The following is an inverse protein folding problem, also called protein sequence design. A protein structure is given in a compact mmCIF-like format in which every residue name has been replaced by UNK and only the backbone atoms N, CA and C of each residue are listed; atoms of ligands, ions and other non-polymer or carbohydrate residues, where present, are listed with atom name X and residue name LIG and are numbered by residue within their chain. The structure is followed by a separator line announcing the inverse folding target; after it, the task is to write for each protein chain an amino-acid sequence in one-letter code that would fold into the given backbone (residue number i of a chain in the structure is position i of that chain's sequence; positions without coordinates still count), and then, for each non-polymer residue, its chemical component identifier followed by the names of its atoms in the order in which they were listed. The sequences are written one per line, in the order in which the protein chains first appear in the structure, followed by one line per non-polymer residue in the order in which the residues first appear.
data_IF_384234056558
#
_entry.id   IF_384234056558
#
_cell.length_a   1.000
_cell.length_b   1.000
_cell.length_c   1.000
_cell.angle_alpha   90.00
_cell.angle_beta   90.00
_cell.angle_gamma   90.00
#
_symmetry.space_group_name_H-M   'P 1'
#
loop_
_entity.id
_entity.type
_entity.pdbx_description
1 polymer ?
#
# COMPACT_ATOMS: atom_id res chain seq x y z
N UNK A 1 -17.27 -4.12 21.65
CA UNK A 1 -15.79 -3.26 21.84
C UNK A 1 -14.85 -3.92 22.45
N UNK A 2 -14.11 -4.28 21.51
CA UNK A 2 -12.52 -4.69 22.30
C UNK A 2 -11.70 -4.66 20.37
N UNK A 3 -11.35 -3.59 20.40
CA UNK A 3 -9.94 -2.97 19.64
C UNK A 3 -8.57 -3.67 19.37
N UNK A 4 -8.98 -4.94 18.76
CA UNK A 4 -7.23 -5.57 18.53
C UNK A 4 -6.28 -4.64 18.68
N UNK A 5 -5.66 -4.18 19.53
CA UNK A 5 -4.41 -3.56 18.78
C UNK A 5 -3.36 -4.45 18.75
N UNK A 6 -3.21 -4.67 16.93
CA UNK A 6 -2.00 -5.17 16.42
C UNK A 6 -0.96 -4.50 16.49
N UNK A 7 0.19 -5.16 17.86
CA UNK A 7 1.97 -4.59 18.39
C UNK A 7 2.48 -5.11 16.91
N UNK A 8 2.26 -3.87 16.05
CA UNK A 8 3.06 -3.85 14.49
C UNK A 8 4.12 -2.81 14.62
N UNK A 9 5.60 -3.76 15.07
CA UNK A 9 6.51 -3.56 14.94
C UNK A 9 6.93 -3.37 13.54
N UNK A 10 6.41 -2.31 12.61
CA UNK A 10 6.47 -2.31 11.11
C UNK A 10 8.39 -1.78 10.81
N UNK A 11 8.92 -1.31 12.26
CA UNK A 11 10.37 -1.08 11.46
C UNK A 11 10.89 -2.33 10.88
N UNK A 12 9.98 -3.26 10.95
CA UNK A 12 10.62 -4.44 10.45
C UNK A 12 9.74 -4.57 8.87
N UNK A 13 9.23 -4.16 8.47
CA UNK A 13 8.80 -4.48 6.57
C UNK A 13 10.05 -4.31 6.07
N UNK A 14 9.64 -5.65 5.03
CA UNK A 14 11.08 -5.79 4.35
C UNK A 14 10.54 -4.29 3.53
N UNK A 15 12.54 -3.99 3.43
CA UNK A 15 12.27 -2.87 2.20
C UNK A 15 12.40 -3.40 0.82
N UNK A 16 12.83 -4.24 0.58
CA UNK A 16 12.18 -4.56 -0.84
C UNK A 16 11.16 -4.17 -1.00
N UNK A 17 10.12 -4.26 -0.31
CA UNK A 17 8.78 -4.10 -0.76
C UNK A 17 7.84 -2.67 -0.30
N UNK A 18 8.93 -1.78 -0.17
CA UNK A 18 8.51 -0.24 -0.10
C UNK A 18 8.86 0.37 -1.36
N UNK A 19 7.35 0.54 -1.99
CA UNK A 19 7.65 1.35 -3.25
C UNK A 19 7.86 2.81 -3.28
N UNK A 20 7.25 3.41 -2.55
CA UNK A 20 7.68 4.54 -1.88
C UNK A 20 7.75 5.42 -1.07
N UNK A 21 8.38 6.10 -0.93
CA UNK A 21 8.62 7.08 0.78
C UNK A 21 8.79 8.43 0.55
N UNK A 22 7.84 9.17 1.16
CA UNK A 22 7.82 11.07 1.16
C UNK A 22 7.77 11.54 2.37
N UNK A 23 8.28 12.88 2.75
CA UNK A 23 7.79 13.46 3.56
C UNK A 23 7.28 14.81 3.48
N UNK A 24 5.98 15.15 4.25
CA UNK A 24 4.74 15.80 3.92
C UNK A 24 5.04 16.80 5.04
N UNK A 25 5.32 18.54 5.08
CA UNK A 25 5.17 19.27 5.77
C UNK A 25 3.97 20.18 6.01
N UNK A 26 3.31 19.55 7.65
CA UNK A 26 1.96 20.34 7.68
C UNK A 26 1.77 22.02 7.67
N UNK A 27 1.05 22.19 7.25
CA UNK A 27 0.38 23.72 7.46
C UNK A 27 0.15 23.91 8.97
N UNK A 28 0.59 25.22 9.54
CA UNK A 28 0.18 25.22 11.11
C UNK A 28 -1.37 25.88 10.65
N UNK A 29 -2.07 25.51 11.92
CA UNK A 29 -3.89 25.85 12.16
C UNK A 29 -4.55 25.55 11.11
N UNK A 30 -3.79 24.62 10.72
CA UNK A 30 -5.24 23.76 9.53
C UNK A 30 -5.57 22.32 10.20
N UNK A 31 -6.17 21.47 10.50
CA UNK A 31 -6.48 19.60 10.74
C UNK A 31 -6.03 19.53 9.55
N UNK A 32 -5.46 18.24 9.93
CA UNK A 32 -4.63 17.08 9.03
C UNK A 32 -6.23 16.54 8.54
N UNK A 33 -6.57 16.09 7.23
CA UNK A 33 -7.64 15.29 6.59
C UNK A 33 -6.97 14.18 5.51
N UNK A 34 -7.69 12.80 5.37
CA UNK A 34 -6.99 11.87 4.61
C UNK A 34 -8.41 11.39 3.68
N UNK A 35 -8.02 11.65 2.37
CA UNK A 35 -9.11 11.22 1.63
C UNK A 35 -8.41 9.99 0.26
N UNK A 36 -9.27 9.30 -0.19
CA UNK A 36 -9.39 8.55 -1.04
C UNK A 36 -10.24 8.76 -2.31
N UNK A 37 -9.90 8.25 -3.53
CA UNK A 37 -10.87 8.06 -4.47
C UNK A 37 -11.64 7.12 -4.53
N UNK A 38 -12.81 7.21 -5.02
CA UNK A 38 -13.79 6.14 -4.42
C UNK A 38 -13.48 4.72 -5.15
N UNK A 39 -12.94 4.62 -5.96
CA UNK A 39 -12.39 3.40 -6.58
C UNK A 39 -11.92 2.69 -6.15
N UNK A 40 -10.90 3.01 -4.94
CA UNK A 40 -10.27 2.38 -4.29
C UNK A 40 -10.10 2.50 -3.06
N UNK A 41 -9.86 0.78 -2.33
CA UNK A 41 -10.03 0.38 -0.71
C UNK A 41 -8.13 0.22 -0.12
N UNK A 42 -7.84 1.28 -0.08
CA UNK A 42 -6.25 1.19 0.35
C UNK A 42 -6.92 0.59 2.13
N UNK A 43 -5.29 -0.24 2.22
CA UNK A 43 -5.26 -0.38 3.77
C UNK A 43 -4.35 1.01 4.77
N UNK A 44 -4.43 1.36 5.33
CA UNK A 44 -4.12 2.37 6.00
C UNK A 44 -3.88 2.51 7.41
N UNK A 45 -2.51 2.66 7.50
CA UNK A 45 -2.01 2.26 8.50
C UNK A 45 -1.24 3.65 9.08
N UNK A 46 -1.78 3.71 10.73
CA UNK A 46 -1.03 5.23 11.04
C UNK A 46 -0.31 5.09 12.64
N UNK A 47 0.64 5.40 12.56
CA UNK A 47 1.81 5.21 13.86
C UNK A 47 2.02 6.75 14.35
N UNK A 48 1.28 7.13 15.46
CA UNK A 48 1.26 7.90 16.24
C UNK A 48 2.91 8.37 16.83
N UNK A 49 3.75 7.80 16.50
CA UNK A 49 4.65 7.79 17.32
C UNK A 49 5.90 8.86 17.04
N UNK A 50 6.36 10.30 17.76
CA UNK A 50 7.54 10.36 17.82
C UNK A 50 7.55 11.63 17.88
N UNK A 51 8.78 12.91 18.08
CA UNK A 51 8.51 14.15 18.11
C UNK A 51 8.23 14.98 16.88
N UNK A 52 7.58 14.44 15.86
CA UNK A 52 7.39 15.03 14.63
C UNK A 52 6.49 16.41 14.56
N UNK A 53 7.06 17.54 14.78
CA UNK A 53 6.54 18.64 15.18
C UNK A 53 5.18 18.97 14.56
N UNK A 54 5.59 19.15 13.24
CA UNK A 54 5.34 19.25 11.94
C UNK A 54 5.34 18.73 10.39
N UNK A 55 5.25 17.27 10.79
CA UNK A 55 6.04 16.40 9.18
C UNK A 55 5.35 15.31 9.85
N UNK A 56 4.66 14.82 7.99
CA UNK A 56 3.84 13.39 8.02
C UNK A 56 5.34 12.50 7.42
N UNK A 57 5.39 11.47 8.12
CA UNK A 57 6.24 10.74 6.56
C UNK A 57 4.93 9.26 6.41
N UNK A 58 4.86 9.99 4.76
CA UNK A 58 4.26 8.71 3.74
C UNK A 58 5.09 7.87 3.22
N UNK A 59 5.24 6.45 3.55
CA UNK A 59 5.49 5.12 2.97
C UNK A 59 3.93 4.33 2.65
N UNK A 60 4.55 3.82 1.08
CA UNK A 60 3.56 3.32 0.46
C UNK A 60 4.54 1.86 0.40
N UNK A 61 3.86 0.68 0.54
CA UNK A 61 4.18 -1.02 0.30
C UNK A 61 3.34 -1.36 -0.03
N UNK A 62 4.45 -2.78 -1.34
CA UNK A 62 3.35 -3.58 -2.09
C UNK A 62 3.53 -5.05 -1.06
N UNK A 63 2.39 -5.89 -1.15
CA UNK A 63 2.00 -7.16 -1.08
C UNK A 63 2.83 -7.70 -2.61
N UNK A 64 3.40 -9.19 -2.25
CA UNK A 64 3.94 -9.69 -3.75
C UNK A 64 2.71 -9.82 -4.83
N UNK A 65 3.32 -9.14 -6.00
CA UNK A 65 2.39 -9.59 -7.34
C UNK A 65 3.45 -10.67 -7.93
N UNK A 66 2.39 -11.69 -7.99
CA UNK A 66 2.96 -13.26 -8.72
C UNK A 66 2.13 -13.43 -9.81
N UNK A 67 2.06 -13.15 -11.43
CA UNK A 67 1.68 -13.17 -12.14
C UNK A 67 2.02 -14.72 -13.37
N UNK A 68 1.37 -15.76 -13.37
CA UNK A 68 1.66 -16.72 -14.13
C UNK A 68 2.84 -17.26 -13.54
N UNK A 69 3.51 -17.47 -12.12
CA UNK A 69 4.81 -17.69 -11.59
C UNK A 69 6.12 -16.04 -11.71
N UNK A 70 5.86 -15.26 -12.52
CA UNK A 70 7.11 -14.23 -12.13
C UNK A 70 6.72 -13.60 -11.31
N UNK A 71 7.47 -13.01 -10.48
CA UNK A 71 7.18 -12.02 -9.58
C UNK A 71 7.61 -10.40 -10.66
N UNK A 72 6.40 -9.55 -10.23
CA UNK A 72 6.26 -8.52 -11.00
C UNK A 72 6.56 -7.76 -9.92
N UNK A 73 6.25 -7.96 -8.19
CA UNK A 73 6.51 -6.91 -7.64
C UNK A 73 7.18 -5.74 -7.68
N UNK A 74 8.18 -5.89 -8.04
CA UNK A 74 9.60 -4.57 -8.27
C UNK A 74 8.42 -3.53 -9.97
N UNK A 75 7.55 -4.26 -10.40
CA UNK A 75 7.04 -3.70 -11.62
C UNK A 75 5.81 -2.89 -10.82
N UNK A 76 5.89 -2.57 -9.86
CA UNK A 76 4.37 -2.01 -9.45
C UNK A 76 4.75 -0.37 -9.16
N UNK A 77 3.53 0.13 -10.04
CA UNK A 77 3.90 1.48 -9.72
C UNK A 77 3.07 1.76 -8.33
N UNK A 78 3.96 2.97 -7.52
CA UNK A 78 3.08 3.33 -6.26
C UNK A 78 1.42 4.31 -6.61
N UNK A 79 0.74 3.72 -5.62
CA UNK A 79 -0.28 5.12 -5.59
C UNK A 79 0.28 6.04 -5.64
N UNK A 80 -0.90 7.29 -6.61
CA UNK A 80 -0.73 8.66 -6.59
C UNK A 80 -0.50 9.40 -5.11
N UNK A 81 0.28 9.93 -4.56
CA UNK A 81 -0.66 10.91 -3.21
C UNK A 81 -0.53 12.57 -3.72
N UNK A 82 -1.62 13.02 -3.63
CA UNK A 82 -1.57 14.44 -3.66
C UNK A 82 -1.70 15.10 -2.30
N UNK A 83 -0.81 16.18 -1.53
CA UNK A 83 -0.64 16.76 -0.74
C UNK A 83 -0.86 18.31 -0.79
N UNK A 84 -2.24 18.70 -0.45
CA UNK A 84 -2.92 20.57 -0.19
C UNK A 84 -3.31 20.73 0.65
N UNK A 85 -3.39 21.46 1.54
CA UNK A 85 -3.85 22.22 2.65
C UNK A 85 -4.40 20.81 3.44
N UNK A 86 -3.06 20.51 3.84
CA UNK A 86 -3.00 19.59 5.22
C UNK A 86 -4.15 18.03 4.66
N UNK A 87 -4.50 17.80 3.46
CA UNK A 87 -5.10 17.32 3.05
C UNK A 87 -4.43 16.59 2.30
N UNK A 88 -4.46 14.45 2.26
CA UNK A 88 -3.69 13.72 2.13
C UNK A 88 -4.77 13.31 0.77
N UNK A 89 -4.98 13.39 -0.42
CA UNK A 89 -5.50 12.27 -1.11
C UNK A 89 -4.57 11.49 -1.86
N UNK A 90 -5.43 10.26 -1.89
CA UNK A 90 -5.09 8.94 -2.66
C UNK A 90 -5.72 8.23 -3.56
N UNK A 91 -5.08 8.14 -4.76
CA UNK A 91 -5.57 7.76 -6.04
C UNK A 91 -4.92 6.48 -7.17
N UNK A 92 -5.35 5.46 -7.23
CA UNK A 92 -4.45 3.97 -7.75
C UNK A 92 -4.01 4.91 -9.25
N UNK A 93 -2.62 4.33 -9.59
CA UNK A 93 -2.35 5.01 -10.90
C UNK A 93 -2.86 3.30 -12.12
N UNK A 94 -3.32 3.39 -13.34
CA UNK A 94 -3.75 2.17 -14.16
C UNK A 94 -2.06 1.98 -14.46
N UNK A 95 -2.10 0.63 -14.70
CA UNK A 95 -0.99 0.03 -14.88
C UNK A 95 -0.98 -1.01 -16.23
N UNK A 96 -0.54 -0.94 -17.42
CA UNK A 96 -0.39 -1.96 -18.33
C UNK A 96 0.44 -2.69 -18.33
N UNK A 97 0.47 -3.69 -18.08
CA UNK A 97 1.66 -4.99 -18.38
C UNK A 97 1.24 -5.31 -19.98
N UNK A 98 2.37 -5.63 -20.94
CA UNK A 98 2.37 -6.36 -21.86
C UNK A 98 2.97 -7.90 -21.60
N UNK A 99 1.99 -8.45 -21.47
CA UNK A 99 2.87 -9.88 -21.58
C UNK A 99 2.69 -11.03 -22.59
N UNK A 100 3.68 -11.30 -22.85
CA UNK A 100 3.92 -12.67 -24.42
C UNK A 100 4.00 -13.68 -23.78
N UNK A 101 3.57 -14.62 -22.96
CA UNK A 101 4.22 -15.61 -22.51
C UNK A 101 3.81 -16.92 -23.58
N UNK A 102 4.76 -17.19 -23.95
CA UNK A 102 4.75 -18.82 -24.41
C UNK A 102 4.52 -19.61 -23.41
N UNK A 103 3.24 -20.28 -23.81
CA UNK A 103 2.14 -21.40 -23.32
C UNK A 103 2.38 -22.09 -23.87
N UNK A 104 3.22 -23.70 -23.64
CA UNK A 104 2.64 -25.01 -23.76
C UNK A 104 1.83 -25.52 -24.23
N UNK A 105 1.29 -26.08 -25.48
CA UNK A 105 0.26 -26.65 -25.35
C UNK A 105 -0.84 -27.64 -24.58
N UNK A 106 -1.58 -27.76 -25.01
CA UNK A 106 -2.09 -28.27 -23.35
C UNK A 106 -1.76 -30.21 -23.31
N UNK A 107 -1.41 -30.29 -24.77
CA UNK A 107 -1.00 -32.05 -24.63
C UNK A 107 0.18 -32.59 -23.75
N UNK A 108 1.65 -31.35 -23.97
CA UNK A 108 2.35 -30.87 -23.25
C UNK A 108 2.53 -31.07 -21.84
N UNK A 109 1.55 -30.20 -21.12
CA UNK A 109 0.69 -29.99 -19.57
C UNK A 109 0.68 -31.48 -18.80
N UNK A 110 0.30 -32.33 -19.58
CA UNK A 110 -0.69 -33.49 -19.62
C UNK A 110 0.93 -34.69 -19.39
N UNK A 111 1.49 -34.62 -20.17
CA UNK A 111 3.17 -35.15 -20.31
C UNK A 111 3.78 -34.95 -19.19
N UNK A 112 3.64 -33.34 -18.61
CA UNK A 112 5.03 -33.47 -17.81
C UNK A 112 4.30 -34.00 -16.20
N UNK A 113 3.78 -34.48 -16.00
CA UNK A 113 2.50 -34.15 -14.06
C UNK A 113 1.78 -33.00 -13.82
N UNK A 114 2.10 -33.31 -12.76
CA UNK A 114 1.43 -32.06 -11.77
C UNK A 114 2.53 -31.45 -11.77
N UNK A 115 2.77 -30.23 -12.89
CA UNK A 115 3.90 -28.79 -12.11
C UNK A 115 3.41 -27.79 -11.43
N UNK A 116 3.90 -27.31 -10.49
CA UNK A 116 3.54 -26.32 -9.66
C UNK A 116 2.73 -25.79 -10.29
N UNK A 117 1.31 -24.56 -9.79
CA UNK A 117 0.77 -24.13 -10.34
C UNK A 117 1.19 -23.00 -11.03
N UNK A 118 1.85 -22.79 -11.75
CA UNK A 118 2.11 -22.39 -12.92
C UNK A 118 1.15 -21.30 -13.30
N UNK A 119 -0.21 -21.60 -13.01
CA UNK A 119 -1.19 -20.68 -13.28
C UNK A 119 -1.80 -19.86 -11.92
N UNK A 120 -0.81 -19.81 -11.26
CA UNK A 120 -1.53 -18.94 -9.65
C UNK A 120 -1.10 -17.30 -10.33
N UNK A 121 -2.41 -16.54 -9.50
CA UNK A 121 -1.94 -15.03 -9.78
C UNK A 121 -2.79 -14.87 -8.19
N UNK A 122 -1.44 -13.62 -8.02
CA UNK A 122 -1.37 -13.03 -6.70
C UNK A 122 -1.47 -11.94 -7.24
N UNK A 123 -2.75 -11.19 -6.81
CA UNK A 123 -2.99 -10.01 -7.01
C UNK A 123 -2.28 -9.07 -5.97
N UNK A 124 -1.25 -7.89 -5.95
CA UNK A 124 -1.05 -7.20 -5.24
C UNK A 124 -1.82 -5.99 -4.41
N UNK A 125 -1.74 -6.35 -3.31
CA UNK A 125 -1.85 -5.09 -2.37
C UNK A 125 -1.66 -3.90 -2.33
N UNK A 126 -1.57 -2.28 -2.26
CA UNK A 126 -0.65 -1.41 -1.48
C UNK A 126 -0.87 -1.17 -0.17
N UNK A 127 -0.16 -0.99 0.59
CA UNK A 127 -0.62 -0.46 2.15
C UNK A 127 0.31 0.62 2.16
N UNK A 128 -0.47 1.65 3.11
CA UNK A 128 -0.18 3.09 3.19
C UNK A 128 -0.22 3.41 4.79
N UNK A 129 1.21 3.76 4.65
CA UNK A 129 1.96 3.93 6.91
C UNK A 129 1.90 5.47 6.67
N UNK A 130 1.36 5.80 7.04
CA UNK A 130 1.43 7.17 7.68
C UNK A 130 2.21 7.41 9.73
N UNK A 131 3.33 7.86 9.41
CA UNK A 131 3.82 7.97 10.77
C UNK A 131 3.86 9.21 10.78
N UNK A 132 3.24 9.87 12.20
CA UNK A 132 2.31 11.16 12.29
C UNK A 132 2.37 11.48 13.33
N UNK A 133 2.58 13.04 14.26
CA UNK A 133 2.40 13.64 15.47
C UNK A 133 1.51 12.97 16.31
N UNK A 134 1.88 13.04 17.47
CA UNK A 134 1.42 12.07 18.65
C UNK A 134 -0.13 12.91 18.61
N UNK A 135 -0.36 14.10 18.88
CA UNK A 135 -1.70 14.87 18.66
C UNK A 135 -2.19 15.49 17.55
N UNK A 136 -1.93 14.70 16.30
CA UNK A 136 -2.35 14.96 15.03
C UNK A 136 -3.63 14.46 15.36
N UNK A 137 -4.57 15.41 14.96
CA UNK A 137 -6.07 14.59 14.89
C UNK A 137 -6.46 14.75 12.99
N UNK A 138 -7.16 13.37 12.80
CA UNK A 138 -7.32 12.81 11.63
C UNK A 138 -8.80 12.64 11.28
N UNK A 139 -8.82 13.32 9.85
CA UNK A 139 -10.57 13.29 10.12
C UNK A 139 -10.12 12.09 8.06
N UNK A 140 -11.01 11.16 8.36
CA UNK A 140 -11.31 10.27 7.43
C UNK A 140 -12.53 10.06 6.45
N UNK A 141 -12.94 10.01 5.12
CA UNK A 141 -14.04 9.97 4.67
C UNK A 141 -14.48 8.47 5.09
N UNK A 142 -15.56 8.30 4.89
CA UNK A 142 -16.41 6.60 5.48
C UNK A 142 -15.86 5.23 4.55
N UNK A 143 -15.31 5.94 3.41
CA UNK A 143 -14.94 4.80 2.86
C UNK A 143 -13.18 4.37 2.80
N UNK A 144 -12.77 5.29 4.08
CA UNK A 144 -11.40 4.66 4.38
C UNK A 144 -11.62 4.25 5.81
N UNK A 145 -10.55 2.94 5.45
CA UNK A 145 -10.17 2.20 6.55
C UNK A 145 -8.71 1.92 7.20
N UNK A 146 -8.81 3.07 8.17
CA UNK A 146 -7.83 3.23 9.01
C UNK A 146 -7.48 2.50 10.23
N UNK A 147 -6.39 1.98 10.53
CA UNK A 147 -5.96 1.04 11.62
C UNK A 147 -4.76 1.92 12.48
N UNK A 148 -5.44 1.63 13.50
CA UNK A 148 -3.76 2.64 14.38
C UNK A 148 -3.09 1.47 14.92
N UNK A 149 -1.73 1.74 15.02
CA UNK A 149 -1.01 1.17 15.29
C UNK A 149 0.12 1.82 16.43
N UNK A 150 -0.02 0.89 17.83
CA UNK A 150 0.69 1.41 18.84
C UNK A 150 2.38 1.12 19.10
#
# INVERSE_FOLDING_TARGET
MAGSSIKGELENIDSERLLKREQLKLQPGQPFSFKVSADYFPMVYVDKKGDQANRIEVSIYSTAFILEGFDMSQEMTPLQILFQKNTLSVAPVPMNYNLSIYRPSYLVKQAEGPSMPRDSVIMPRQLIYLKVPPNLDIEYDEEVYINFVN
#
